data_IF_005070152353
#
_entry.id   IF_005070152353
#
_cell.length_a   1.000
_cell.length_b   1.000
_cell.length_c   1.000
_cell.angle_alpha   90.00
_cell.angle_beta   90.00
_cell.angle_gamma   90.00
#
_symmetry.space_group_name_H-M   'P 1'
#
loop_
_entity.id
_entity.type
_entity.pdbx_description
1 polymer ?
#
# COMPACT_ATOMS: atom_id res chain seq x y z
N UNK A 1 -3.53 -23.19 -1.26
CA UNK A 1 -3.00 -22.20 -0.45
C UNK A 1 -1.99 -22.10 -0.84
N UNK A 2 -1.65 -20.99 -2.28
CA UNK A 2 -0.52 -20.64 -2.43
C UNK A 2 -0.33 -19.79 -1.82
N UNK A 3 1.16 -19.85 -0.40
CA UNK A 3 1.99 -19.10 -0.02
C UNK A 3 3.14 -18.89 -0.87
N UNK A 4 2.71 -17.71 -1.51
CA UNK A 4 3.73 -16.84 -1.93
C UNK A 4 4.64 -16.05 -1.02
N UNK A 5 5.79 -17.00 -0.99
CA UNK A 5 6.86 -16.57 -0.27
C UNK A 5 7.52 -15.45 -1.15
N UNK A 6 7.03 -14.23 -0.83
CA UNK A 6 7.83 -12.88 -0.98
C UNK A 6 9.20 -12.89 -0.28
N UNK A 7 9.72 -13.44 -0.46
CA UNK A 7 11.23 -13.02 0.35
C UNK A 7 12.11 -13.27 -1.13
N UNK A 8 11.65 -12.03 -1.50
CA UNK A 8 12.82 -11.02 -2.50
C UNK A 8 13.66 -10.66 -1.45
N UNK A 9 14.98 -11.46 -1.43
CA UNK A 9 16.00 -10.84 -0.78
C UNK A 9 16.66 -9.72 -1.69
N UNK A 10 16.04 -8.54 -1.46
CA UNK A 10 16.14 -7.40 -2.09
C UNK A 10 17.97 -6.49 -1.63
N UNK A 11 18.64 -7.13 -2.41
CA UNK A 11 20.26 -6.51 -2.19
C UNK A 11 20.22 -5.39 -2.73
N UNK A 12 20.01 -4.16 -2.58
CA UNK A 12 19.12 -2.88 -2.21
C UNK A 12 20.30 -2.28 -1.05
N UNK A 13 21.40 -1.51 -1.96
CA UNK A 13 22.58 -0.69 -0.99
C UNK A 13 21.64 0.13 0.36
N UNK A 14 22.16 0.71 1.21
CA UNK A 14 21.41 1.63 2.09
C UNK A 14 20.95 2.47 1.19
N UNK A 15 21.48 3.12 0.52
CA UNK A 15 20.85 4.63 -0.43
C UNK A 15 19.74 4.25 -1.15
N UNK A 16 19.74 3.25 -1.78
CA UNK A 16 19.26 2.35 -2.74
C UNK A 16 17.53 2.38 -1.86
N UNK A 17 17.90 1.48 -0.55
CA UNK A 17 16.67 1.39 0.34
C UNK A 17 15.92 3.00 0.30
N UNK A 18 16.55 3.90 0.70
CA UNK A 18 16.11 5.18 1.51
C UNK A 18 15.36 6.15 -0.12
N UNK A 19 15.97 5.41 -0.82
CA UNK A 19 15.21 6.29 -1.88
C UNK A 19 13.76 5.52 -2.25
N UNK A 20 13.83 4.38 -2.51
CA UNK A 20 12.43 3.69 -2.33
C UNK A 20 11.40 3.96 -1.44
N UNK A 21 12.12 4.19 -0.26
CA UNK A 21 11.24 4.19 1.03
C UNK A 21 10.58 5.66 0.70
N UNK A 22 11.19 6.73 0.45
CA UNK A 22 10.47 8.34 -0.03
C UNK A 22 9.82 8.00 -1.01
N UNK A 23 9.93 7.44 -2.23
CA UNK A 23 9.40 7.08 -3.30
C UNK A 23 7.70 6.67 -2.99
N UNK A 24 7.91 6.12 -2.01
CA UNK A 24 6.83 4.91 -1.90
C UNK A 24 5.63 5.91 -0.64
N UNK A 25 6.91 6.38 0.22
CA UNK A 25 6.24 7.77 1.12
C UNK A 25 5.42 8.42 0.57
N UNK A 26 6.18 9.40 -0.69
CA UNK A 26 5.20 10.52 -1.83
C UNK A 26 4.28 10.07 -2.10
N UNK A 27 4.24 8.26 -3.09
CA UNK A 27 2.94 7.92 -3.23
C UNK A 27 2.22 7.78 -2.41
N UNK A 28 2.39 7.07 -1.27
CA UNK A 28 1.15 6.83 -0.59
C UNK A 28 0.47 8.87 0.29
N UNK A 29 1.28 9.27 0.58
CA UNK A 29 0.88 11.04 0.91
C UNK A 29 0.17 11.46 -0.06
N UNK A 30 0.62 11.16 -1.65
CA UNK A 30 -0.41 11.53 -2.71
C UNK A 30 -2.25 10.91 -3.08
N UNK A 31 -2.32 9.88 -2.03
CA UNK A 31 -3.17 9.33 -2.18
C UNK A 31 -4.69 9.92 -1.57
N UNK A 32 -6.15 10.20 -1.99
CA UNK A 32 -6.96 10.36 -1.36
C UNK A 32 -7.14 10.13 0.30
N UNK A 33 -7.43 11.02 0.80
CA UNK A 33 -7.47 10.86 1.93
C UNK A 33 -7.78 9.69 2.43
N UNK A 34 -9.01 9.05 2.51
CA UNK A 34 -9.97 8.40 2.53
C UNK A 34 -9.05 6.31 2.29
N UNK A 35 -9.13 6.74 1.03
CA UNK A 35 -7.73 5.64 0.69
C UNK A 35 -6.38 5.31 1.26
N UNK A 36 -5.64 6.60 1.62
CA UNK A 36 -4.44 6.46 2.67
C UNK A 36 -4.93 5.99 3.86
N UNK A 37 -6.38 6.19 4.37
CA UNK A 37 -6.32 5.79 5.89
C UNK A 37 -6.76 4.20 5.74
N UNK A 38 -7.75 4.07 4.71
CA UNK A 38 -8.18 2.67 4.68
C UNK A 38 -6.81 1.51 4.55
N UNK A 39 -5.71 2.06 3.63
CA UNK A 39 -4.54 0.91 3.60
C UNK A 39 -3.70 1.48 4.86
N UNK A 40 -3.51 2.47 5.56
CA UNK A 40 -2.74 2.41 6.88
C UNK A 40 -3.31 1.47 7.43
N UNK A 41 -4.90 1.62 8.51
CA UNK A 41 -5.28 0.63 8.80
C UNK A 41 -5.28 -0.88 8.39
N UNK A 42 -5.30 -1.40 7.27
CA UNK A 42 -5.19 -2.54 6.70
C UNK A 42 -3.98 -3.03 7.19
N UNK A 43 -2.85 -2.44 5.86
CA UNK A 43 -1.38 -2.78 5.86
C UNK A 43 -0.60 -2.72 7.30
N UNK A 44 -1.01 -1.34 7.62
CA UNK A 44 0.24 -1.31 9.27
C UNK A 44 -0.50 -1.51 10.46
N UNK A 45 -1.84 -1.10 10.42
CA UNK A 45 -2.29 -1.66 11.60
C UNK A 45 -2.80 -3.17 11.73
N UNK A 46 -2.96 -3.87 10.29
CA UNK A 46 -3.12 -5.20 10.45
C UNK A 46 -4.87 -5.43 10.94
N UNK A 47 -5.52 -3.98 10.38
CA UNK A 47 -7.21 -4.62 10.72
C UNK A 47 -7.47 -4.91 9.07
N UNK A 48 -8.71 -6.37 10.04
CA UNK A 48 -9.84 -6.53 9.06
C UNK A 48 -10.45 -6.13 7.99
N UNK A 49 -10.79 -6.66 6.94
CA UNK A 49 -11.90 -5.00 6.33
C UNK A 49 -13.11 -5.02 7.49
N UNK A 50 -14.06 -5.86 8.24
CA UNK A 50 -14.66 -5.64 9.52
C UNK A 50 -14.43 -4.83 10.65
N UNK A 51 -13.01 -5.05 10.63
CA UNK A 51 -12.82 -4.20 12.14
C UNK A 51 -12.45 -2.87 11.48
N UNK A 52 -11.97 -2.60 10.10
CA UNK A 52 -12.31 -1.21 9.34
C UNK A 52 -13.27 -0.49 9.73
N UNK A 53 -14.13 -1.07 9.03
CA UNK A 53 -15.85 -0.83 9.01
C UNK A 53 -16.42 -0.28 10.34
N UNK A 54 -15.71 -1.13 11.32
CA UNK A 54 -16.11 -0.59 12.87
C UNK A 54 -15.67 0.52 13.45
N UNK A 55 -14.26 0.66 13.34
CA UNK A 55 -13.63 1.65 13.47
C UNK A 55 -13.69 3.08 12.79
N UNK A 56 -14.38 2.78 11.73
CA UNK A 56 -14.22 3.93 10.33
C UNK A 56 -15.80 4.58 10.29
N UNK A 57 -16.72 3.53 10.56
CA UNK A 57 -18.28 3.34 10.25
C UNK A 57 -18.38 3.58 8.94
N UNK A 58 -17.56 3.23 7.77
CA UNK A 58 -17.82 2.80 6.76
C UNK A 58 -18.23 1.60 6.21
N UNK A 59 -19.10 1.58 5.08
CA UNK A 59 -19.30 0.67 4.97
C UNK A 59 -18.32 -0.53 4.20
N UNK A 60 -18.63 -1.69 4.52
CA UNK A 60 -17.72 -2.76 4.04
C UNK A 60 -17.30 -2.76 2.50
N UNK A 61 -18.28 -2.45 1.49
CA UNK A 61 -18.34 -2.46 -0.11
C UNK A 61 -17.62 -0.91 -0.26
N UNK A 62 -17.18 0.20 0.68
CA UNK A 62 -17.18 1.31 0.79
C UNK A 62 -15.53 1.08 1.37
N UNK A 63 -15.11 0.23 2.22
CA UNK A 63 -13.67 -0.40 2.52
C UNK A 63 -12.78 -0.90 1.61
N UNK A 64 -13.66 -1.61 0.71
CA UNK A 64 -13.19 -2.54 0.28
C UNK A 64 -12.89 -1.99 -1.05
N UNK A 65 -13.36 -0.94 -1.59
CA UNK A 65 -13.60 -0.17 -2.68
C UNK A 65 -12.48 0.73 -2.74
N UNK A 66 -12.32 1.45 -1.64
CA UNK A 66 -10.71 2.31 -0.68
C UNK A 66 -9.76 1.98 -1.27
N UNK A 67 -9.88 0.19 -0.51
CA UNK A 67 -8.48 -0.68 -0.45
C UNK A 67 -7.91 -0.57 -1.74
N UNK A 68 -8.98 -1.04 -3.02
CA UNK A 68 -8.77 -1.20 -4.51
C UNK A 68 -8.60 -0.18 -5.48
N UNK A 69 -8.83 1.17 -4.98
CA UNK A 69 -8.13 2.19 -5.68
C UNK A 69 -7.29 2.75 -4.99
N UNK A 70 -6.82 2.68 -3.64
CA UNK A 70 -4.99 2.71 -3.25
C UNK A 70 -4.61 1.79 -3.46
N UNK A 71 -4.63 0.82 -3.90
CA UNK A 71 -3.43 -0.43 -4.48
C UNK A 71 -3.02 0.08 -5.87
N UNK A 72 -4.50 0.47 -6.67
CA UNK A 72 -4.59 0.84 -8.45
C UNK A 72 -3.39 1.85 -8.31
N UNK A 73 -4.11 2.74 -7.66
CA UNK A 73 -2.99 3.70 -7.45
C UNK A 73 -1.83 4.51 -7.34
N UNK A 74 -1.66 3.30 -6.35
CA UNK A 74 0.07 3.01 -5.82
C UNK A 74 0.66 1.83 -7.03
N UNK A 75 0.18 1.23 -7.67
CA UNK A 75 0.46 0.87 -8.39
C UNK A 75 1.06 1.54 -9.74
N UNK A 76 0.12 2.50 -10.12
CA UNK A 76 0.18 3.39 -11.31
C UNK A 76 1.60 4.38 -10.74
N UNK A 77 1.18 4.53 -9.84
CA UNK A 77 2.77 5.61 -9.46
C UNK A 77 3.57 4.91 -9.12
N UNK A 78 3.71 3.38 -8.86
CA UNK A 78 5.02 2.86 -8.23
C UNK A 78 5.72 2.32 -9.66
N UNK A 79 5.13 1.87 -10.51
CA UNK A 79 5.15 1.03 -11.73
C UNK A 79 6.62 1.63 -12.31
N UNK A 80 6.45 3.28 -12.17
CA UNK A 80 7.39 4.22 -12.39
C UNK A 80 9.15 3.55 -12.05
N UNK A 81 8.87 3.25 -10.61
CA UNK A 81 10.17 3.20 -9.91
C UNK A 81 10.53 1.59 -10.19
N UNK A 82 9.59 0.25 -10.94
CA UNK A 82 9.96 -0.66 -11.59
C UNK A 82 10.88 -0.58 -12.42
N UNK A 83 10.86 0.28 -13.16
CA UNK A 83 11.32 0.72 -14.52
C UNK A 83 13.11 1.08 -13.86
N UNK A 84 13.10 1.46 -12.74
CA UNK A 84 14.72 1.84 -12.33
C UNK A 84 15.24 0.51 -11.80
N UNK A 85 14.79 -0.29 -11.91
CA UNK A 85 15.10 -2.12 -11.33
C UNK A 85 15.50 -3.58 -12.31
N UNK A 86 15.31 -2.32 -13.53
CA UNK A 86 16.13 -3.20 -14.46
C UNK A 86 17.19 -2.14 -14.93
#
# INVERSE_FOLDING_TARGET
MAHLDVEAETDYDAAERKEVVELVKAAVGKLPERQRMALILHRYQGLSHGEITEVTGWSSSAVESLLVRAYANLREKLDKVRYFVE
#
